data_IF_945931818341
#
_entry.id   IF_945931818341
#
_cell.length_a   1.000
_cell.length_b   1.000
_cell.length_c   1.000
_cell.angle_alpha   90.00
_cell.angle_beta   90.00
_cell.angle_gamma   90.00
#
_symmetry.space_group_name_H-M   'P 1'
#
loop_
_entity.id
_entity.type
_entity.pdbx_description
1 polymer ?
#
# COMPACT_ATOMS: atom_id res chain seq x y z
N UNK A 1 21.09 0.58 21.94
CA UNK A 1 20.15 -0.90 21.54
C UNK A 1 20.68 -1.39 20.12
N UNK A 2 20.64 -3.17 20.34
CA UNK A 2 20.90 -3.60 19.08
C UNK A 2 19.88 -3.68 18.37
N UNK A 3 19.68 -3.75 16.72
CA UNK A 3 18.62 -4.35 16.27
C UNK A 3 17.43 -4.98 16.91
N UNK A 4 17.37 -5.76 17.37
CA UNK A 4 16.47 -6.87 18.25
C UNK A 4 15.62 -6.58 19.34
N UNK A 5 16.70 -5.20 19.88
CA UNK A 5 15.70 -4.86 21.51
C UNK A 5 15.42 -3.53 20.58
N UNK A 6 15.27 -2.68 19.56
CA UNK A 6 14.82 -1.67 18.79
C UNK A 6 13.70 -1.96 18.09
N UNK A 7 13.68 -3.48 17.86
CA UNK A 7 12.13 -4.03 17.37
C UNK A 7 11.45 -4.11 18.02
N UNK A 8 12.27 -4.48 19.61
CA UNK A 8 11.12 -4.48 20.87
C UNK A 8 10.70 -3.56 21.24
N UNK A 9 11.72 -2.51 21.38
CA UNK A 9 11.20 -1.62 21.49
C UNK A 9 9.80 -0.84 20.81
N UNK A 10 9.83 -0.95 19.58
CA UNK A 10 8.51 -0.12 18.33
C UNK A 10 8.05 -1.31 18.81
N UNK A 11 7.54 -2.70 18.98
CA UNK A 11 7.09 -3.53 19.04
C UNK A 11 5.72 -3.39 20.52
N UNK A 12 6.70 -2.87 21.43
CA UNK A 12 6.16 -2.69 22.88
C UNK A 12 5.39 -0.60 22.58
N UNK A 13 5.71 -0.21 21.92
CA UNK A 13 4.96 0.82 21.42
C UNK A 13 4.18 1.33 20.90
N UNK A 14 3.63 0.02 20.00
CA UNK A 14 3.10 0.05 19.19
C UNK A 14 1.69 -0.80 20.04
N UNK A 15 1.79 -1.04 21.62
CA UNK A 15 0.69 -1.39 22.21
C UNK A 15 -0.48 -0.52 22.62
N UNK A 16 0.33 0.97 22.70
CA UNK A 16 -0.30 2.11 22.94
C UNK A 16 -1.94 3.17 21.92
N UNK A 17 -1.82 1.88 20.65
CA UNK A 17 -2.58 2.35 19.69
C UNK A 17 -1.92 3.37 18.85
N UNK A 18 -3.38 3.80 18.46
CA UNK A 18 -3.05 5.07 17.21
C UNK A 18 -4.16 6.32 17.72
N UNK A 19 -2.94 7.41 18.09
CA UNK A 19 -3.83 8.71 18.58
C UNK A 19 -3.52 9.83 17.21
N UNK A 20 -4.64 10.46 17.02
CA UNK A 20 -4.88 11.12 15.84
C UNK A 20 -4.51 12.43 16.20
N UNK A 21 -3.49 12.85 15.47
CA UNK A 21 -2.91 14.82 15.38
C UNK A 21 -1.72 14.62 15.57
N UNK A 22 -0.76 15.98 15.39
CA UNK A 22 0.24 16.30 14.92
C UNK A 22 0.98 17.16 15.96
N UNK A 23 0.21 17.10 17.50
CA UNK A 23 1.10 17.85 18.64
C UNK A 23 2.33 16.71 18.87
N UNK A 24 2.12 15.26 19.13
CA UNK A 24 3.21 14.41 19.53
C UNK A 24 4.33 14.74 18.51
N UNK A 25 4.02 13.96 17.17
CA UNK A 25 4.82 13.99 15.98
C UNK A 25 5.87 15.85 15.87
N UNK A 26 4.83 17.00 15.89
CA UNK A 26 5.70 18.12 16.38
C UNK A 26 6.86 18.37 17.49
N UNK A 27 6.23 17.76 18.48
CA UNK A 27 7.45 17.78 19.81
C UNK A 27 7.95 16.84 19.83
N UNK A 28 8.33 15.61 18.75
CA UNK A 28 9.40 14.93 18.60
C UNK A 28 10.50 15.20 17.83
N UNK A 29 9.78 16.03 16.17
CA UNK A 29 10.58 16.36 15.45
C UNK A 29 11.45 17.59 15.92
N UNK A 30 10.38 18.34 16.70
CA UNK A 30 11.41 19.76 16.79
C UNK A 30 12.71 18.85 18.17
N UNK A 31 12.99 17.87 18.85
CA UNK A 31 13.58 17.80 19.52
C UNK A 31 14.97 16.60 18.66
N UNK A 32 14.72 16.47 17.92
CA UNK A 32 15.15 15.85 16.56
C UNK A 32 16.05 16.97 15.57
N UNK A 33 15.99 18.19 15.66
CA UNK A 33 16.36 18.93 14.50
C UNK A 33 15.63 19.15 13.79
N UNK A 34 14.26 18.61 13.39
CA UNK A 34 13.05 18.90 12.49
C UNK A 34 14.45 18.46 11.14
N UNK A 35 14.11 16.80 10.61
CA UNK A 35 15.14 16.50 9.63
C UNK A 35 14.12 16.03 8.37
N UNK A 36 12.89 16.38 8.67
CA UNK A 36 12.26 16.37 7.69
C UNK A 36 11.79 17.82 6.94
N UNK A 37 12.42 18.94 7.44
CA UNK A 37 12.50 19.84 6.53
C UNK A 37 13.68 20.12 5.54
N UNK A 38 14.41 19.43 5.85
CA UNK A 38 15.70 19.24 4.87
C UNK A 38 15.23 18.34 3.22
N UNK A 39 14.30 17.82 3.42
CA UNK A 39 13.75 16.68 2.74
C UNK A 39 13.09 17.29 1.79
N UNK A 40 12.31 16.89 0.35
CA UNK A 40 11.60 17.00 -0.45
C UNK A 40 10.64 15.74 -0.85
N UNK A 41 9.20 15.95 -0.88
CA UNK A 41 8.72 14.72 -0.83
C UNK A 41 7.51 14.86 -2.19
N UNK A 42 7.02 13.95 -2.27
CA UNK A 42 5.94 13.14 -2.51
C UNK A 42 5.00 12.62 -1.70
N UNK A 43 3.91 13.53 -1.47
CA UNK A 43 2.98 12.80 -0.54
C UNK A 43 1.88 12.04 -0.98
N UNK A 44 1.76 10.96 -0.85
CA UNK A 44 0.23 10.05 -1.24
C UNK A 44 -0.94 9.52 -0.30
N UNK A 45 -2.00 9.88 -0.42
CA UNK A 45 -2.57 9.16 0.15
C UNK A 45 -3.76 8.42 -0.82
N UNK A 46 -4.61 8.12 -0.33
CA UNK A 46 -5.98 7.55 -1.04
C UNK A 46 -6.33 6.07 -0.02
N UNK A 47 -7.30 5.27 -0.76
CA UNK A 47 -7.64 3.97 0.01
C UNK A 47 -7.46 3.21 -1.17
N UNK A 48 -6.87 2.57 -1.69
CA UNK A 48 -6.82 1.67 -2.92
C UNK A 48 -5.62 2.19 -3.46
N UNK A 49 -4.59 1.83 -4.22
CA UNK A 49 -3.65 1.75 -5.45
C UNK A 49 -2.48 2.91 -4.69
N UNK A 50 -2.47 2.88 -3.54
CA UNK A 50 -1.26 3.72 -2.71
C UNK A 50 0.37 3.62 -3.00
N UNK A 51 0.56 2.39 -2.63
CA UNK A 51 1.32 1.78 -2.66
C UNK A 51 1.97 1.04 -4.42
N UNK A 52 1.26 1.17 -4.98
CA UNK A 52 1.29 0.63 -6.27
C UNK A 52 1.82 1.92 -6.85
N UNK A 53 1.50 3.29 -7.00
CA UNK A 53 1.56 4.04 -7.00
C UNK A 53 2.97 5.12 -6.71
N UNK A 54 3.11 4.81 -5.68
CA UNK A 54 4.84 4.85 -4.77
C UNK A 54 5.82 4.01 -5.50
N UNK A 55 5.43 2.82 -6.03
CA UNK A 55 6.28 1.79 -6.40
C UNK A 55 6.80 2.50 -7.80
N UNK A 56 6.25 2.96 -8.59
CA UNK A 56 6.37 3.71 -9.92
C UNK A 56 7.02 4.62 -9.66
N UNK A 57 5.99 5.11 -9.02
CA UNK A 57 7.10 7.15 -8.95
C UNK A 57 8.47 6.52 -7.95
N UNK A 58 8.52 6.10 -7.13
CA UNK A 58 9.99 5.62 -6.64
C UNK A 58 11.16 4.78 -7.47
N UNK A 59 10.38 4.59 -8.24
CA UNK A 59 11.59 3.65 -9.11
C UNK A 59 11.86 4.74 -10.66
N UNK A 60 10.65 5.12 -10.87
CA UNK A 60 10.88 5.85 -11.99
C UNK A 60 11.98 6.98 -11.55
N UNK A 61 11.59 7.54 -10.77
CA UNK A 61 12.64 8.60 -9.78
C UNK A 61 13.83 8.01 -9.60
N UNK A 62 14.68 6.74 -9.06
CA UNK A 62 15.52 6.38 -9.20
C UNK A 62 16.34 5.69 -11.04
N UNK A 63 15.03 5.42 -11.65
CA UNK A 63 15.89 5.21 -12.67
C UNK A 63 16.47 6.64 -13.64
N UNK A 64 15.49 7.84 -13.04
CA UNK A 64 16.22 9.41 -13.31
C UNK A 64 17.56 9.40 -12.88
N UNK A 65 17.79 8.72 -12.06
CA UNK A 65 19.52 9.12 -11.33
C UNK A 65 19.15 10.06 -10.32
N UNK A 66 17.54 9.99 -9.40
CA UNK A 66 17.39 10.64 -8.26
C UNK A 66 17.91 9.53 -6.81
N UNK A 67 18.43 10.15 -6.11
CA UNK A 67 18.51 9.35 -4.54
C UNK A 67 16.97 9.33 -4.01
N UNK A 68 16.46 8.11 -4.03
CA UNK A 68 14.88 8.07 -3.66
C UNK A 68 14.96 7.45 -2.34
N UNK A 69 14.07 8.66 -1.42
CA UNK A 69 13.47 7.76 -0.38
C UNK A 69 12.40 6.59 -0.45
N UNK A 70 11.84 6.36 0.44
CA UNK A 70 10.43 5.33 0.10
C UNK A 70 9.92 4.78 1.50
N UNK A 71 8.21 5.34 2.39
CA UNK A 71 8.19 4.95 3.43
C UNK A 71 6.92 4.25 3.32
N UNK A 72 6.81 2.91 3.27
CA UNK A 72 5.28 2.26 2.79
C UNK A 72 4.60 1.64 4.31
N UNK A 73 3.28 1.38 4.81
CA UNK A 73 2.46 0.94 4.94
C UNK A 73 1.82 -0.03 4.81
N UNK A 74 1.34 -1.35 5.38
CA UNK A 74 1.74 -2.15 6.42
C UNK A 74 3.28 -2.41 5.15
N UNK A 75 4.12 -3.22 5.90
CA UNK A 75 4.91 -3.96 5.20
C UNK A 75 4.54 -5.63 5.38
N UNK A 76 5.30 -6.42 4.70
CA UNK A 76 4.75 -7.69 4.00
C UNK A 76 5.64 -9.01 4.80
N UNK A 77 6.97 -8.69 4.33
CA UNK A 77 8.12 -9.27 4.58
C UNK A 77 9.07 -9.20 5.62
N UNK A 78 9.05 -8.15 5.78
CA UNK A 78 9.76 -7.48 6.39
C UNK A 78 9.71 -6.03 7.39
N UNK A 79 9.81 -5.88 8.40
CA UNK A 79 9.60 -4.52 8.96
C UNK A 79 10.48 -3.42 8.33
N UNK A 80 11.49 -3.53 8.05
CA UNK A 80 12.46 -2.97 7.58
C UNK A 80 12.12 -2.22 6.11
N UNK A 81 11.32 -2.73 5.52
CA UNK A 81 10.20 -2.85 4.16
C UNK A 81 9.79 -1.10 3.94
N UNK A 82 9.20 -1.26 5.45
CA UNK A 82 9.18 0.43 6.02
C UNK A 82 9.66 1.71 5.39
N UNK A 83 10.90 1.45 5.19
CA UNK A 83 11.84 2.83 5.23
C UNK A 83 13.14 2.09 4.24
N UNK A 84 12.98 2.57 2.98
CA UNK A 84 13.61 2.39 1.67
C UNK A 84 14.67 3.84 1.11
N UNK A 85 15.89 3.54 0.32
CA UNK A 85 16.49 4.35 0.04
C UNK A 85 16.98 3.48 -1.20
N UNK A 86 16.86 3.68 -2.45
CA UNK A 86 16.86 3.23 -3.99
C UNK A 86 16.20 2.00 -3.77
N UNK A 87 15.50 1.47 -3.49
CA UNK A 87 14.74 0.25 -3.10
C UNK A 87 15.69 -1.04 -2.26
N UNK A 88 16.45 -0.67 -1.53
CA UNK A 88 17.35 -1.36 -0.36
C UNK A 88 16.72 -0.48 0.84
N UNK A 89 16.54 -1.68 1.69
CA UNK A 89 15.63 -1.64 3.13
C UNK A 89 16.76 -1.23 3.94
N UNK A 90 16.57 -0.17 4.91
CA UNK A 90 17.09 0.70 6.38
C UNK A 90 18.26 -0.54 6.47
N UNK A 91 19.43 0.11 7.26
CA UNK A 91 20.15 -1.39 7.19
C UNK A 91 19.50 -1.92 9.12
N UNK A 92 20.03 -2.99 9.31
CA UNK A 92 19.75 -2.72 10.99
C UNK A 92 20.07 -1.96 11.85
N UNK A 93 21.98 -1.92 11.55
CA UNK A 93 22.67 -1.47 12.55
C UNK A 93 21.88 0.49 12.40
N UNK A 94 22.01 0.98 11.03
CA UNK A 94 21.17 2.46 11.27
C UNK A 94 19.64 2.44 11.51
N UNK A 95 19.08 1.66 11.66
CA UNK A 95 17.56 1.03 12.35
C UNK A 95 17.75 1.08 13.64
N UNK A 96 18.29 0.58 14.62
CA UNK A 96 19.19 0.72 15.79
C UNK A 96 19.50 1.50 16.69
N UNK A 97 20.71 2.34 15.60
CA UNK A 97 20.80 3.33 16.22
C UNK A 97 20.12 4.57 16.52
N UNK A 98 19.49 4.96 15.36
CA UNK A 98 18.21 6.13 15.10
C UNK A 98 17.19 5.58 16.18
N UNK A 99 16.50 4.46 16.39
CA UNK A 99 15.38 4.38 17.52
C UNK A 99 16.12 4.26 18.51
N UNK A 100 17.31 4.10 18.98
CA UNK A 100 18.22 4.67 19.99
C UNK A 100 18.31 5.67 20.47
N UNK A 101 18.71 6.79 19.84
CA UNK A 101 17.93 8.39 19.42
C UNK A 101 17.16 8.64 19.86
N UNK A 102 15.96 8.12 19.40
CA UNK A 102 14.20 8.78 19.70
C UNK A 102 13.85 7.94 21.02
N UNK A 103 14.61 7.07 21.02
CA UNK A 103 14.05 6.37 22.43
C UNK A 103 14.45 7.39 23.30
N UNK A 104 15.43 7.60 23.40
CA UNK A 104 15.90 9.00 24.59
C UNK A 104 15.16 10.45 24.60
N UNK A 105 14.78 10.76 23.17
CA UNK A 105 14.30 11.55 23.25
C UNK A 105 12.67 11.41 23.65
N UNK A 106 12.22 10.69 23.52
CA UNK A 106 10.89 10.02 23.86
C UNK A 106 10.52 10.24 25.74
N UNK A 107 11.82 9.44 25.79
CA UNK A 107 11.96 9.17 27.72
C UNK A 107 11.99 11.00 28.19
N UNK A 108 13.00 11.76 27.63
CA UNK A 108 12.74 13.24 27.76
C UNK A 108 11.30 13.48 27.85
N UNK A 109 10.65 13.30 26.76
CA UNK A 109 9.28 14.05 26.43
C UNK A 109 8.17 13.26 27.30
N UNK A 110 8.57 12.30 27.88
CA UNK A 110 7.38 11.53 29.26
C UNK A 110 7.98 12.51 30.16
N UNK A 111 9.02 12.42 30.43
CA UNK A 111 9.51 12.88 32.00
C UNK A 111 9.00 14.33 31.82
N UNK A 112 9.04 14.74 31.24
CA UNK A 112 8.88 16.24 31.11
C UNK A 112 7.35 16.70 30.49
N UNK A 113 6.41 15.50 30.58
CA UNK A 113 5.04 15.69 30.41
C UNK A 113 4.71 16.56 29.12
N UNK A 114 5.98 16.42 27.89
CA UNK A 114 5.39 17.22 26.53
C UNK A 114 4.97 16.24 25.20
N UNK A 115 4.08 14.98 25.60
CA UNK A 115 3.52 14.14 24.94
C UNK A 115 3.74 12.74 25.37
N UNK A 116 3.75 11.88 24.52
CA UNK A 116 4.00 10.70 24.67
C UNK A 116 3.42 9.57 22.69
N UNK A 117 4.80 10.22 22.33
CA UNK A 117 4.60 9.71 20.65
C UNK A 117 3.67 8.00 20.60
N UNK A 118 3.57 8.12 19.58
CA UNK A 118 2.77 6.98 18.77
C UNK A 118 3.66 6.11 18.24
N UNK A 119 3.71 4.56 18.03
CA UNK A 119 5.03 4.05 17.18
C UNK A 119 4.44 4.32 15.77
N UNK A 120 3.75 4.61 15.16
CA UNK A 120 3.89 5.23 13.78
C UNK A 120 4.47 6.99 13.92
N UNK A 121 4.16 7.52 14.60
CA UNK A 121 5.21 8.67 15.26
C UNK A 121 6.24 8.43 15.05
N UNK A 122 6.57 7.92 15.97
CA UNK A 122 8.69 7.03 16.14
C UNK A 122 8.97 6.57 14.70
N UNK A 123 8.07 5.83 14.09
CA UNK A 123 8.36 4.94 12.90
C UNK A 123 8.65 5.74 11.63
N UNK A 124 7.77 7.15 11.60
CA UNK A 124 7.63 7.95 10.70
C UNK A 124 9.28 8.98 10.90
N UNK A 125 9.49 9.36 12.06
CA UNK A 125 10.31 10.16 12.74
C UNK A 125 12.00 9.29 12.43
N UNK A 126 11.70 7.99 12.54
CA UNK A 126 13.23 7.44 11.92
C UNK A 126 13.55 7.31 10.63
N UNK A 127 12.06 7.17 9.71
CA UNK A 127 12.21 7.44 8.53
C UNK A 127 13.10 8.82 7.65
N UNK A 128 12.20 9.93 8.35
CA UNK A 128 12.93 11.27 8.35
C UNK A 128 14.65 11.45 9.08
N UNK A 129 15.00 11.11 9.80
CA UNK A 129 16.39 11.08 10.10
C UNK A 129 17.20 10.27 8.96
N UNK A 130 16.53 8.58 9.09
CA UNK A 130 17.31 8.26 7.68
C UNK A 130 17.61 8.68 7.04
N UNK A 131 16.21 9.49 6.14
CA UNK A 131 16.27 9.60 4.51
C UNK A 131 17.77 11.06 4.19
N UNK A 132 16.81 11.41 5.32
CA UNK A 132 18.19 13.13 5.86
C UNK A 132 20.01 11.98 5.70
N UNK A 133 20.12 11.71 6.39
CA UNK A 133 21.50 10.71 6.75
C UNK A 133 21.45 10.15 5.71
N UNK A 134 21.11 9.95 4.64
CA UNK A 134 21.24 9.35 3.03
C UNK A 134 21.01 10.28 2.48
N UNK A 135 21.09 11.22 2.46
CA UNK A 135 21.12 12.98 1.90
C UNK A 135 20.18 12.40 0.50
N UNK A 136 18.58 12.07 0.80
CA UNK A 136 17.76 11.72 -0.39
C UNK A 136 17.37 12.78 -1.16
N UNK A 137 17.30 12.99 -2.26
CA UNK A 137 17.23 14.13 -3.30
C UNK A 137 15.45 14.47 -3.24
N UNK A 138 14.40 12.71 -3.42
CA UNK A 138 13.21 13.30 -2.99
C UNK A 138 13.14 11.87 -2.70
N UNK A 139 11.78 11.80 -1.45
CA UNK A 139 11.15 11.20 -0.90
C UNK A 139 9.77 10.77 -1.14
N UNK A 140 9.35 9.15 -1.57
CA UNK A 140 7.83 9.03 -1.72
C UNK A 140 7.63 8.81 -0.37
N UNK A 141 6.56 9.56 -0.15
CA UNK A 141 5.78 9.45 1.78
C UNK A 141 4.42 8.63 1.40
N UNK A 142 4.33 7.61 1.53
CA UNK A 142 2.77 7.02 1.83
C UNK A 142 2.00 7.10 3.29
N UNK A 143 1.07 7.75 3.03
CA UNK A 143 0.26 7.64 4.42
C UNK A 143 -0.15 6.56 5.22
N UNK A 144 -0.21 6.52 6.49
CA UNK A 144 -0.63 5.39 7.40
C UNK A 144 -1.95 5.35 7.17
N UNK A 145 -2.61 6.39 7.88
CA UNK A 145 -4.41 6.31 7.65
C UNK A 145 -4.37 8.05 7.58
N UNK A 146 -5.97 7.82 6.90
CA UNK A 146 -6.35 9.31 6.51
C UNK A 146 -5.37 10.36 5.28
N UNK A 147 -5.35 11.50 6.24
CA UNK A 147 -4.05 12.18 5.52
C UNK A 147 -3.55 13.53 6.26
N UNK A 148 -5.41 13.83 6.78
CA UNK A 148 -5.15 15.67 7.38
C UNK A 148 -4.24 15.66 8.98
N UNK A 149 -4.47 14.51 9.96
CA UNK A 149 -3.94 13.78 11.42
C UNK A 149 -2.80 13.07 11.08
N UNK A 150 -2.42 12.46 10.02
CA UNK A 150 -1.31 11.48 9.81
C UNK A 150 -0.26 12.46 10.41
N UNK A 151 0.76 11.10 10.68
CA UNK A 151 1.64 11.88 11.16
C UNK A 151 2.91 12.22 10.14
N UNK A 152 2.84 11.72 8.96
CA UNK A 152 3.57 12.15 7.62
C UNK A 152 2.38 13.84 7.18
N UNK A 153 1.92 13.72 7.71
CA UNK A 153 1.20 14.89 6.95
C UNK A 153 2.21 16.38 8.00
N UNK A 154 3.09 15.97 8.60
CA UNK A 154 4.02 17.43 9.43
C UNK A 154 5.04 17.86 8.62
N UNK A 155 4.99 17.69 7.35
CA UNK A 155 6.10 17.98 6.18
C UNK A 155 5.09 19.12 5.82
N UNK A 156 6.29 19.83 5.14
CA UNK A 156 5.90 21.38 4.83
C UNK A 156 6.52 21.82 3.12
N UNK A 157 7.53 20.16 3.22
CA UNK A 157 8.40 20.49 1.36
C UNK A 157 7.41 19.85 0.38
N UNK A 158 6.70 20.13 0.35
CA UNK A 158 5.88 18.58 -0.89
C UNK A 158 5.99 19.20 -1.74
N UNK A 159 6.20 18.59 -2.59
CA UNK A 159 6.87 19.05 -4.27
C UNK A 159 5.27 18.61 -5.16
N UNK A 160 4.66 17.35 -4.44
CA UNK A 160 3.51 16.85 -4.78
C UNK A 160 2.54 15.94 -4.29
N UNK A 161 1.75 16.09 -4.00
CA UNK A 161 0.22 15.46 -3.19
C UNK A 161 -0.03 14.75 -4.52
N UNK A 162 -0.48 13.25 -4.23
CA UNK A 162 -1.64 12.54 -5.27
C UNK A 162 -2.41 11.08 -4.40
N UNK A 163 -3.36 11.41 -4.92
CA UNK A 163 -4.66 11.04 -4.17
C UNK A 163 -4.86 9.85 -5.05
N UNK A 164 -4.54 8.45 -4.58
CA UNK A 164 -5.14 7.47 -5.34
C UNK A 164 -6.51 7.12 -4.80
N UNK A 165 -7.33 6.46 -5.65
CA UNK A 165 -8.85 6.17 -5.78
C UNK A 165 -8.98 6.30 -4.48
N UNK A 166 -10.39 7.02 -3.64
CA UNK A 166 -11.13 7.09 -2.27
C UNK A 166 -12.41 5.92 -2.45
N UNK A 167 -12.80 5.61 -1.52
CA UNK A 167 -13.70 4.76 -1.02
C UNK A 167 -13.60 4.41 0.50
N UNK A 168 -14.84 3.57 0.51
CA UNK A 168 -15.16 3.18 2.04
C UNK A 168 -14.58 2.23 2.84
N UNK A 169 -13.98 2.69 3.17
CA UNK A 169 -12.22 1.98 4.55
C UNK A 169 -12.29 2.49 5.52
N UNK A 170 -11.93 2.29 6.59
CA UNK A 170 -12.10 2.56 7.91
C UNK A 170 -12.66 3.70 8.26
N UNK A 171 -14.06 3.02 8.55
CA UNK A 171 -14.85 3.88 9.10
C UNK A 171 -15.56 4.36 10.19
N UNK A 172 -14.97 3.75 11.06
CA UNK A 172 -14.85 4.00 12.71
C UNK A 172 -14.14 4.95 12.90
N UNK A 173 -13.01 5.34 11.95
CA UNK A 173 -12.12 6.22 12.05
C UNK A 173 -12.04 7.49 11.00
N UNK A 174 -12.15 7.80 9.70
CA UNK A 174 -12.17 8.64 8.67
C UNK A 174 -13.46 9.30 8.53
N UNK A 175 -14.98 8.54 9.13
CA UNK A 175 -15.89 8.98 8.86
C UNK A 175 -17.04 7.89 7.84
N UNK A 176 -18.19 7.96 8.60
CA UNK A 176 -19.18 7.07 7.39
C UNK A 176 -19.37 7.15 6.13
N UNK A 177 -19.37 8.24 5.60
CA UNK A 177 -19.26 9.09 4.28
C UNK A 177 -17.99 9.19 3.57
N UNK A 178 -18.21 9.00 1.99
CA UNK A 178 -17.41 9.05 1.02
C UNK A 178 -16.63 10.43 1.12
N UNK A 179 -17.61 11.81 1.62
CA UNK A 179 -17.65 13.03 1.44
C UNK A 179 -16.17 12.96 2.66
N UNK A 180 -16.57 12.74 4.33
CA UNK A 180 -15.83 12.59 5.06
C UNK A 180 -14.96 11.99 4.98
N UNK A 181 -14.51 10.86 4.35
CA UNK A 181 -13.29 10.17 4.40
C UNK A 181 -12.48 11.09 2.80
N UNK A 182 -12.88 11.67 2.03
CA UNK A 182 -12.32 12.34 1.26
C UNK A 182 -11.72 13.59 1.82
N UNK A 183 -12.41 14.31 2.76
CA UNK A 183 -11.89 15.52 3.84
C UNK A 183 -10.54 14.78 4.22
N UNK A 184 -10.57 14.04 5.35
CA UNK A 184 -9.35 13.19 5.75
C UNK A 184 -8.07 13.36 4.87
N UNK A 185 -8.92 12.61 3.45
CA UNK A 185 -7.29 12.44 2.53
C UNK A 185 -7.05 13.68 1.82
N UNK A 186 -8.03 14.28 1.44
CA UNK A 186 -7.46 15.89 0.89
C UNK A 186 -6.14 16.64 2.28
N UNK A 187 -6.72 16.38 3.33
CA UNK A 187 -5.95 17.07 4.05
C UNK A 187 -4.44 17.17 4.11
N UNK A 188 -3.94 16.11 2.85
CA UNK A 188 -2.18 16.47 2.88
C UNK A 188 -2.08 17.32 2.05
N UNK A 189 -3.07 17.98 1.17
CA UNK A 189 -2.95 19.20 0.25
C UNK A 189 -2.50 20.36 0.70
N UNK A 190 -1.41 20.72 0.01
CA UNK A 190 -0.80 21.87 0.76
C UNK A 190 -0.90 23.19 -0.17
N UNK A 191 -1.09 24.29 0.84
CA UNK A 191 -0.54 25.82 -0.07
C UNK A 191 -0.14 25.99 -1.68
N UNK A 192 -0.56 26.56 -2.64
CA UNK A 192 0.35 26.75 -3.66
C UNK A 192 1.04 25.36 -4.02
N UNK A 193 0.44 24.30 -4.02
CA UNK A 193 1.19 23.36 -4.70
C UNK A 193 0.45 22.73 -5.81
N UNK A 194 0.80 21.23 -5.89
CA UNK A 194 0.06 20.79 -7.19
C UNK A 194 -0.29 19.46 -6.59
N UNK A 195 -1.64 19.14 -6.58
CA UNK A 195 -2.19 17.89 -6.70
C UNK A 195 -2.89 16.83 -8.02
N UNK A 196 -2.73 15.78 -7.73
CA UNK A 196 -3.16 14.72 -8.88
C UNK A 196 -3.94 14.00 -8.28
N UNK A 197 -4.96 13.48 -8.74
CA UNK A 197 -5.87 12.73 -8.71
C UNK A 197 -6.17 11.74 -9.33
N UNK A 198 -6.45 9.91 -9.37
CA UNK A 198 -6.84 9.08 -9.78
C UNK A 198 -8.62 9.81 -10.20
N UNK A 199 -9.10 9.25 -10.89
CA UNK A 199 -10.24 9.64 -11.59
C UNK A 199 -11.43 8.70 -9.77
N UNK A 200 -12.12 10.31 -9.96
CA UNK A 200 -12.92 10.06 -8.26
C UNK A 200 -14.49 9.90 -8.49
N UNK A 201 -15.18 9.23 -7.65
CA UNK A 201 -16.63 9.64 -7.57
C UNK A 201 -17.04 10.93 -6.68
N UNK A 202 -17.72 11.42 -8.06
CA UNK A 202 -18.32 13.06 -7.91
C UNK A 202 -18.11 13.07 -6.50
N UNK A 203 -18.94 13.12 -5.52
CA UNK A 203 -18.37 13.58 -4.32
C UNK A 203 -17.59 13.31 -3.47
N UNK A 204 -16.20 12.41 -3.48
CA UNK A 204 -14.87 12.64 -3.26
C UNK A 204 -14.05 14.08 -4.17
N UNK A 205 -14.66 13.52 -5.74
CA UNK A 205 -13.96 14.97 -6.76
C UNK A 205 -14.21 16.15 -5.95
N UNK A 206 -15.38 16.54 -5.88
CA UNK A 206 -15.85 17.99 -5.25
C UNK A 206 -15.46 18.33 -4.06
N UNK A 207 -15.02 17.38 -3.03
CA UNK A 207 -13.62 17.38 -2.00
C UNK A 207 -12.43 17.94 -2.37
N UNK A 208 -12.58 17.03 -3.58
CA UNK A 208 -10.88 18.01 -3.62
C UNK A 208 -10.72 18.70 -4.15
N UNK A 209 -11.66 19.24 -5.72
CA UNK A 209 -11.52 20.45 -6.14
C UNK A 209 -11.93 21.40 -5.27
N UNK A 210 -12.80 21.88 -4.08
CA UNK A 210 -12.61 22.72 -2.67
C UNK A 210 -11.50 22.97 -2.35
N UNK A 211 -11.01 21.66 -1.60
CA UNK A 211 -9.56 22.01 -0.84
C UNK A 211 -8.52 22.78 -1.87
N UNK A 212 -8.17 22.28 -3.06
CA UNK A 212 -7.73 22.58 -3.96
C UNK A 212 -7.62 24.10 -3.92
N UNK A 213 -8.90 24.80 -4.35
CA UNK A 213 -9.48 26.50 -3.92
C UNK A 213 -9.41 26.74 -3.45
N UNK A 214 -9.69 26.44 -2.06
CA UNK A 214 -9.42 26.89 -0.53
C UNK A 214 -7.42 27.13 -0.36
N UNK A 215 -7.07 26.37 -0.96
CA UNK A 215 -5.51 26.17 -0.86
C UNK A 215 -4.41 26.56 -1.57
N UNK A 216 -5.68 27.04 -2.75
CA UNK A 216 -4.75 27.64 -4.06
C UNK A 216 -3.63 26.96 -4.71
N UNK A 217 -4.16 25.59 -5.06
CA UNK A 217 -3.29 24.30 -5.05
C UNK A 217 -3.96 24.03 -6.22
N UNK A 218 -3.25 23.59 -7.37
CA UNK A 218 -4.00 23.26 -8.91
C UNK A 218 -4.45 22.41 -8.84
N UNK A 219 -5.71 21.75 -8.97
CA UNK A 219 -6.11 20.19 -9.36
C UNK A 219 -5.67 19.57 -10.64
N UNK A 220 -5.65 18.32 -10.55
CA UNK A 220 -4.96 17.67 -11.85
C UNK A 220 -5.66 16.42 -11.20
N UNK A 221 -6.74 16.05 -12.68
CA UNK A 221 -6.84 14.69 -12.42
C UNK A 221 -6.52 13.83 -13.47
N UNK A 222 -6.52 12.39 -13.94
CA UNK A 222 -6.45 11.66 -14.49
C UNK A 222 -7.38 11.90 -15.60
N UNK A 223 -7.34 11.91 -16.59
CA UNK A 223 -8.15 11.98 -18.18
C UNK A 223 -8.49 10.39 -18.61
N UNK A 224 -9.42 9.69 -17.94
CA UNK A 224 -9.88 8.70 -18.25
C UNK A 224 -9.81 8.35 -20.11
N UNK A 225 -10.06 9.37 -20.47
CA UNK A 225 -10.59 9.02 -22.08
C UNK A 225 -9.28 8.66 -22.94
N UNK A 226 -7.98 9.66 -21.92
CA UNK A 226 -6.97 9.70 -22.26
C UNK A 226 -6.09 8.43 -22.62
N UNK A 227 -6.62 6.84 -21.63
CA UNK A 227 -6.40 6.04 -21.88
C UNK A 227 -7.01 4.86 -22.72
N UNK A 228 -5.93 4.53 -23.78
CA UNK A 228 -6.09 3.72 -24.89
C UNK A 228 -4.85 2.93 -25.25
N UNK A 229 -4.80 2.22 -26.29
CA UNK A 229 -4.09 0.85 -26.27
C UNK A 229 -4.03 -0.25 -25.46
N UNK A 230 -4.99 -0.37 -24.38
CA UNK A 230 -4.93 -1.80 -23.56
C UNK A 230 -4.59 -2.76 -23.92
N UNK A 231 -3.77 -3.62 -23.47
CA UNK A 231 -3.57 -4.71 -23.75
C UNK A 231 -3.05 -5.73 -22.30
N UNK A 232 -4.21 -6.53 -21.55
CA UNK A 232 -4.60 -7.08 -20.26
C UNK A 232 -3.54 -8.15 -20.77
N UNK A 233 -2.76 -8.54 -19.50
CA UNK A 233 -2.26 -9.75 -19.26
C UNK A 233 -1.67 -10.05 -17.84
N UNK A 234 -1.57 -10.90 -17.07
CA UNK A 234 -1.12 -11.45 -15.76
C UNK A 234 -0.04 -11.46 -15.77
N UNK A 235 1.32 -11.79 -16.36
CA UNK A 235 2.47 -11.45 -16.27
C UNK A 235 3.07 -9.91 -16.94
N UNK A 236 2.18 -9.55 -17.83
CA UNK A 236 2.94 -8.05 -18.43
C UNK A 236 1.59 -7.50 -18.60
N UNK A 237 1.41 -6.50 -18.50
CA UNK A 237 0.44 -5.48 -19.64
C UNK A 237 0.74 -4.25 -20.12
N UNK A 238 0.17 -3.59 -21.17
CA UNK A 238 0.51 -2.58 -21.89
C UNK A 238 -0.50 -1.66 -21.76
N UNK A 239 -0.50 0.09 -22.03
CA UNK A 239 -1.65 1.00 -22.42
C UNK A 239 -0.67 2.25 -23.01
N UNK A 240 -1.48 3.10 -23.14
CA UNK A 240 -0.95 4.38 -23.82
C UNK A 240 -2.01 5.48 -22.58
N UNK A 241 -1.28 6.56 -22.23
CA UNK A 241 -1.69 7.76 -21.56
C UNK A 241 -0.94 9.01 -22.20
N UNK A 242 -1.91 9.80 -22.63
CA UNK A 242 -1.78 11.20 -23.54
C UNK A 242 -0.44 10.71 -24.49
N UNK A 243 0.73 11.60 -24.19
CA UNK A 243 1.99 11.13 -25.34
C UNK A 243 2.66 9.98 -24.71
N UNK A 244 2.27 9.41 -24.03
CA UNK A 244 3.17 8.05 -23.08
C UNK A 244 1.97 7.03 -24.01
N UNK A 245 3.19 6.17 -25.04
CA UNK A 245 2.54 5.13 -26.08
C UNK A 245 2.93 4.22 -25.57
N UNK A 246 1.88 2.81 -25.48
CA UNK A 246 2.58 1.54 -25.45
C UNK A 246 3.55 1.05 -24.18
N UNK A 247 2.95 2.16 -22.66
CA UNK A 247 3.69 1.91 -22.03
C UNK A 247 3.45 0.04 -20.79
N UNK A 248 4.41 -0.57 -20.82
CA UNK A 248 4.21 -1.75 -20.41
C UNK A 248 4.80 -1.62 -19.09
N UNK A 249 3.95 -2.18 -17.98
CA UNK A 249 4.00 -2.68 -16.61
C UNK A 249 3.54 -4.47 -16.19
N UNK A 250 4.58 -4.24 -15.32
CA UNK A 250 4.78 -5.86 -14.96
C UNK A 250 3.84 -6.08 -13.58
N UNK A 251 3.34 -5.30 -13.44
CA UNK A 251 2.41 -5.01 -12.23
C UNK A 251 0.47 -5.76 -12.70
N UNK A 252 0.10 -6.79 -12.12
CA UNK A 252 -1.04 -7.60 -13.28
C UNK A 252 -2.17 -7.08 -11.74
N UNK A 253 -3.30 -7.29 -12.38
CA UNK A 253 -4.91 -6.51 -12.09
C UNK A 253 -5.34 -5.22 -12.84
N UNK A 254 -6.28 -5.72 -13.59
CA UNK A 254 -7.14 -4.56 -14.40
C UNK A 254 -6.81 -3.08 -13.67
N UNK A 255 -6.93 -3.14 -12.59
CA UNK A 255 -6.79 -1.88 -11.81
C UNK A 255 -5.57 -1.04 -11.96
N UNK A 256 -4.50 -1.91 -12.06
CA UNK A 256 -2.85 -1.62 -12.05
C UNK A 256 -2.83 -0.19 -13.26
N UNK A 257 -3.97 -0.46 -14.39
CA UNK A 257 -3.52 0.65 -15.91
C UNK A 257 -4.07 1.90 -15.12
N UNK A 258 -4.83 2.00 -14.43
CA UNK A 258 -5.95 3.18 -14.01
C UNK A 258 -4.22 3.82 -12.73
N UNK A 259 -3.46 3.02 -12.11
CA UNK A 259 -2.61 3.26 -11.38
C UNK A 259 -1.32 3.61 -12.23
N UNK A 260 -0.91 3.11 -12.91
CA UNK A 260 -0.27 3.57 -14.13
C UNK A 260 -0.72 4.64 -14.92
N UNK A 261 -1.45 5.10 -14.87
CA UNK A 261 -1.93 6.43 -15.27
C UNK A 261 -1.99 7.94 -14.40
N UNK A 262 -2.34 7.29 -13.73
CA UNK A 262 -2.05 7.74 -12.15
C UNK A 262 -0.89 8.66 -12.12
N UNK A 263 0.65 7.39 -12.00
CA UNK A 263 1.15 7.53 -12.36
C UNK A 263 2.43 8.38 -13.00
N UNK A 264 2.08 8.37 -14.39
CA UNK A 264 1.96 9.03 -15.37
C UNK A 264 1.49 9.98 -15.67
N UNK A 265 0.36 10.44 -14.74
CA UNK A 265 -0.31 12.60 -14.87
C UNK A 265 1.06 12.90 -13.39
N UNK A 266 1.21 12.50 -12.70
CA UNK A 266 1.99 12.40 -11.54
C UNK A 266 3.58 13.26 -12.10
N UNK A 267 3.84 12.27 -12.79
CA UNK A 267 5.09 12.41 -14.01
C UNK A 267 5.24 13.48 -14.75
N UNK A 268 3.92 13.66 -15.50
CA UNK A 268 4.09 14.94 -16.38
C UNK A 268 3.46 15.97 -15.44
N UNK A 269 3.01 16.34 -14.19
CA UNK A 269 2.88 17.34 -13.75
C UNK A 269 4.60 17.19 -12.46
N UNK A 270 5.48 16.55 -12.16
CA UNK A 270 6.89 16.63 -11.23
C UNK A 270 7.52 17.10 -12.36
N UNK A 271 7.46 16.72 -14.03
CA UNK A 271 8.28 17.58 -15.01
C UNK A 271 8.07 19.27 -15.55
N UNK A 272 6.61 19.62 -15.24
CA UNK A 272 6.01 21.07 -14.79
C UNK A 272 6.85 21.65 -14.17
N UNK A 273 7.03 20.64 -12.72
CA UNK A 273 7.61 21.48 -11.58
C UNK A 273 8.79 21.34 -11.30
N UNK A 274 9.46 20.92 -13.03
CA UNK A 274 10.83 21.18 -12.86
C UNK A 274 12.11 20.20 -12.46
N UNK A 275 11.52 18.77 -12.32
CA UNK A 275 11.81 17.49 -12.39
C UNK A 275 12.39 17.29 -13.54
N UNK A 276 14.19 16.98 -13.78
CA UNK A 276 14.36 15.64 -14.77
C UNK A 276 14.14 14.59 -14.81
N UNK A 277 12.94 14.09 -15.67
CA UNK A 277 12.84 12.78 -15.65
C UNK A 277 12.71 12.34 -17.25
N UNK A 278 13.33 11.75 -17.22
CA UNK A 278 13.85 11.27 -19.14
C UNK A 278 13.00 10.24 -19.31
N UNK A 279 12.19 10.05 -20.92
CA UNK A 279 11.55 9.25 -20.79
C UNK A 279 11.97 7.66 -20.92
N UNK A 280 13.02 7.48 -21.03
CA UNK A 280 14.02 5.56 -20.70
C UNK A 280 13.99 5.77 -19.67
N UNK A 281 14.00 6.60 -18.34
CA UNK A 281 13.73 6.58 -17.11
C UNK A 281 12.07 5.32 -16.60
N UNK A 282 11.37 6.86 -17.14
CA UNK A 282 10.23 6.60 -16.95
C UNK A 282 8.87 5.65 -17.67
N UNK A 283 10.01 5.09 -19.05
CA UNK A 283 9.10 3.33 -19.05
C UNK A 283 10.40 2.41 -18.66
N UNK A 284 11.27 2.66 -18.26
CA UNK A 284 11.84 1.58 -17.20
C UNK A 284 11.36 1.29 -16.21
N UNK A 285 11.14 2.48 -15.50
CA UNK A 285 10.74 2.50 -14.07
C UNK A 285 8.95 1.83 -13.95
N UNK A 286 8.18 2.30 -15.17
CA UNK A 286 6.96 1.62 -15.29
C UNK A 286 6.88 0.17 -15.29
N UNK A 287 8.06 0.09 -16.24
CA UNK A 287 8.07 -1.76 -16.48
C UNK A 287 8.79 -2.65 -15.25
N UNK A 288 9.30 -1.97 -14.72
CA UNK A 288 10.38 -2.33 -13.38
C UNK A 288 9.78 -2.87 -11.76
N UNK A 289 8.86 -1.58 -12.17
CA UNK A 289 8.51 -1.28 -10.42
C UNK A 289 7.63 -2.60 -10.19
N UNK A 290 7.73 -2.68 -8.79
CA UNK A 290 7.77 -4.30 -8.11
C UNK A 290 6.66 -4.30 -6.71
N UNK A 291 5.74 -4.82 -6.82
CA UNK A 291 4.63 -4.54 -5.32
C UNK A 291 4.29 -5.43 -5.56
N UNK A 292 4.54 -6.17 -4.11
CA UNK A 292 4.45 -7.73 -4.16
C UNK A 292 2.70 -7.32 -2.57
N UNK A 293 1.45 -8.49 -3.16
CA UNK A 293 0.39 -8.12 -2.42
C UNK A 293 -0.40 -7.36 -3.01
N UNK A 294 -0.41 -6.95 -4.27
CA UNK A 294 -1.89 -6.81 -5.35
C UNK A 294 -1.54 -7.80 -6.65
N UNK A 295 -2.22 -8.46 -6.77
CA UNK A 295 -2.72 -9.11 -7.98
C UNK A 295 -0.88 -9.92 -7.97
N UNK A 296 -0.10 -10.61 -7.27
CA UNK A 296 1.10 -11.20 -7.38
C UNK A 296 1.05 -12.25 -8.18
N UNK A 297 1.87 -12.76 -9.15
CA UNK A 297 1.73 -14.00 -9.44
C UNK A 297 3.01 -14.27 -9.08
N UNK A 298 3.08 -15.55 -8.17
CA UNK A 298 4.16 -16.42 -7.11
C UNK A 298 4.59 -17.56 -7.87
N UNK A 299 4.12 -17.95 -8.16
CA UNK A 299 4.47 -19.18 -8.99
C UNK A 299 3.26 -19.60 -10.34
N UNK A 300 3.88 -19.98 -12.03
CA UNK A 300 3.19 -20.16 -13.05
C UNK A 300 2.75 -21.97 -13.40
N UNK A 301 3.33 -21.99 -12.34
CA UNK A 301 3.14 -23.77 -12.09
C UNK A 301 3.47 -24.82 -11.23
N UNK A 302 2.35 -24.72 -10.52
CA UNK A 302 0.72 -24.31 -10.30
C UNK A 302 0.53 -22.79 -10.36
N UNK A 303 -0.27 -22.37 -11.26
CA UNK A 303 -0.41 -20.72 -11.24
C UNK A 303 -1.10 -20.42 -9.73
N UNK A 304 -0.02 -19.16 -9.21
CA UNK A 304 -0.22 -18.99 -7.34
C UNK A 304 -0.50 -17.42 -7.52
N UNK A 305 -1.50 -16.60 -7.14
CA UNK A 305 -1.85 -15.60 -6.99
C UNK A 305 -1.97 -14.71 -5.48
N UNK A 306 -1.42 -14.09 -5.41
CA UNK A 306 -1.55 -13.35 -3.79
C UNK A 306 -1.98 -11.90 -3.90
N UNK A 307 -3.36 -11.46 -3.17
CA UNK A 307 -3.66 -10.51 -3.08
C UNK A 307 -4.22 -9.78 -1.84
N UNK A 308 -4.37 -8.42 -1.91
CA UNK A 308 -4.13 -7.79 -0.56
C UNK A 308 -5.68 -7.58 -0.56
N UNK A 309 -6.61 -7.91 -1.34
CA UNK A 309 -8.06 -7.23 -1.02
C UNK A 309 -8.67 -7.50 0.56
N UNK A 310 -9.46 -6.39 0.72
CA UNK A 310 -9.63 -6.92 2.17
C UNK A 310 -10.94 -5.81 2.69
N UNK A 311 -11.02 -4.69 1.39
CA UNK A 311 -12.87 -3.88 1.17
C UNK A 311 -13.35 -4.56 -0.11
N UNK A 312 -14.52 -3.99 -0.24
CA UNK A 312 -15.53 -4.29 -1.35
C UNK A 312 -14.37 -3.67 -2.27
N UNK A 313 -14.44 -2.90 -2.33
CA UNK A 313 -13.60 -1.71 -3.61
C UNK A 313 -12.63 -2.52 -4.08
N UNK A 314 -11.35 -3.49 -3.63
CA UNK A 314 -10.60 -3.96 -3.39
C UNK A 314 -11.12 -5.74 -4.00
N UNK A 315 -12.10 -5.87 -3.14
CA UNK A 315 -12.76 -7.61 -3.97
C UNK A 315 -13.30 -7.20 -5.13
N UNK A 316 -14.06 -6.07 -5.69
CA UNK A 316 -14.74 -5.64 -6.77
C UNK A 316 -13.19 -5.97 -7.75
N UNK A 317 -12.14 -5.42 -7.63
CA UNK A 317 -11.14 -5.22 -8.70
C UNK A 317 -10.68 -6.39 -9.22
N UNK A 318 -10.20 -7.18 -7.41
CA UNK A 318 -9.35 -8.61 -7.57
C UNK A 318 -10.43 -9.53 -8.37
N UNK A 319 -12.20 -9.40 -8.38
CA UNK A 319 -12.82 -10.39 -9.16
C UNK A 319 -12.89 -9.84 -11.03
N UNK A 320 -13.18 -8.82 -10.83
CA UNK A 320 -13.04 -8.20 -12.36
C UNK A 320 -11.62 -8.99 -13.08
N UNK A 321 -10.12 -8.92 -12.71
CA UNK A 321 -9.44 -9.22 -12.70
C UNK A 321 -9.02 -10.62 -12.87
N UNK A 322 -10.13 -11.45 -12.47
CA UNK A 322 -9.92 -13.25 -12.55
C UNK A 322 -10.50 -13.63 -13.40
N UNK A 323 -12.04 -12.67 -13.40
CA UNK A 323 -12.88 -13.16 -14.49
C UNK A 323 -12.20 -12.48 -16.07
N UNK A 324 -11.20 -11.55 -16.22
CA UNK A 324 -10.76 -10.85 -17.26
C UNK A 324 -9.04 -11.98 -17.59
N UNK A 325 -8.99 -12.59 -16.39
CA UNK A 325 -7.63 -13.34 -17.04
C UNK A 325 -7.53 -14.98 -17.08
N UNK A 326 -8.64 -15.23 -16.22
CA UNK A 326 -8.67 -16.93 -15.92
C UNK A 326 -10.40 -17.44 -16.33
N UNK A 327 -10.82 -16.58 -17.08
CA UNK A 327 -12.18 -17.46 -17.60
C UNK A 327 -12.27 -18.47 -18.11
N UNK A 328 -12.86 -19.49 -17.47
CA UNK A 328 -13.50 -20.67 -17.87
C UNK A 328 -11.95 -21.66 -17.19
N UNK A 329 -10.87 -21.18 -16.03
CA UNK A 329 -10.37 -21.63 -15.59
C UNK A 329 -10.94 -22.09 -14.13
N UNK A 330 -10.72 -23.04 -13.26
CA UNK A 330 -11.22 -22.96 -11.65
C UNK A 330 -10.52 -22.51 -10.88
N UNK A 331 -11.06 -21.45 -10.31
CA UNK A 331 -9.97 -20.87 -8.99
C UNK A 331 -10.47 -21.70 -7.50
N UNK A 332 -9.28 -21.61 -6.85
CA UNK A 332 -9.43 -22.36 -5.43
C UNK A 332 -8.81 -21.44 -4.87
N UNK A 333 -9.18 -21.22 -3.57
CA UNK A 333 -9.34 -19.63 -2.57
C UNK A 333 -8.51 -20.29 -1.47
N UNK A 334 -7.52 -19.28 -0.60
CA UNK A 334 -7.58 -19.49 0.66
C UNK A 334 -7.44 -17.89 0.93
N UNK A 335 -8.82 -18.21 1.66
CA UNK A 335 -9.50 -16.68 2.29
C UNK A 335 -9.37 -16.88 3.90
N UNK A 336 -8.47 -15.61 4.13
CA UNK A 336 -8.86 -14.97 5.72
C UNK A 336 -8.85 -13.26 5.86
N UNK A 337 -9.19 -12.88 6.53
CA UNK A 337 -9.86 -11.69 6.65
C UNK A 337 -10.12 -11.11 8.06
N UNK A 338 -9.91 -9.89 8.64
CA UNK A 338 -10.44 -8.82 9.65
C UNK A 338 -11.61 -8.48 9.74
N UNK A 339 -12.56 -8.76 11.37
CA UNK A 339 -13.64 -8.62 11.77
C UNK A 339 -14.15 -7.44 11.41
N UNK A 340 -13.18 -6.09 11.65
CA UNK A 340 -13.67 -4.94 11.62
C UNK A 340 -14.24 -4.69 9.68
N UNK A 341 -13.68 -5.48 9.31
CA UNK A 341 -14.22 -5.21 7.44
C UNK A 341 -15.07 -5.85 6.81
N UNK A 342 -15.80 -5.27 5.66
CA UNK A 342 -17.11 -5.59 5.24
C UNK A 342 -16.65 -6.90 4.26
N UNK A 343 -16.58 -8.07 5.36
CA UNK A 343 -16.36 -9.21 4.82
C UNK A 343 -17.52 -10.24 3.93
N UNK A 344 -18.42 -9.62 5.05
CA UNK A 344 -19.96 -9.86 3.97
C UNK A 344 -19.93 -9.34 2.78
N UNK A 345 -19.38 -8.54 2.28
CA UNK A 345 -19.63 -7.73 1.07
C UNK A 345 -18.29 -8.30 -0.17
N UNK A 346 -17.10 -8.45 0.49
CA UNK A 346 -16.09 -9.25 0.50
C UNK A 346 -16.30 -10.84 -0.03
N UNK A 347 -17.35 -11.62 0.75
CA UNK A 347 -17.78 -12.70 0.28
C UNK A 347 -18.91 -13.02 -0.99
N UNK A 348 -20.11 -12.53 -0.66
CA UNK A 348 -20.55 -11.95 -2.04
C UNK A 348 -20.03 -11.52 -3.47
N UNK A 349 -18.77 -10.90 -3.50
CA UNK A 349 -17.77 -10.31 -4.73
C UNK A 349 -17.70 -11.56 -5.12
N UNK A 350 -16.87 -11.81 -4.47
CA UNK A 350 -15.42 -13.44 -4.44
C UNK A 350 -16.19 -15.09 -4.50
N UNK A 351 -16.75 -15.01 -3.48
CA UNK A 351 -16.88 -16.70 -3.70
C UNK A 351 -17.95 -17.27 -4.48
N UNK A 352 -18.51 -16.23 -5.58
CA UNK A 352 -19.79 -17.04 -6.88
C UNK A 352 -18.25 -18.08 -7.44
N UNK A 353 -16.93 -17.38 -7.47
CA UNK A 353 -16.09 -17.37 -8.51
C UNK A 353 -15.57 -18.56 -7.94
N UNK A 354 -15.29 -18.75 -6.90
CA UNK A 354 -14.53 -20.24 -6.84
C UNK A 354 -15.03 -21.78 -6.76
N UNK A 355 -14.24 -22.37 -7.07
CA UNK A 355 -14.80 -23.70 -6.99
C UNK A 355 -14.60 -24.99 -6.19
N UNK A 356 -13.50 -23.60 -5.11
CA UNK A 356 -13.25 -24.45 -3.34
C UNK A 356 -12.58 -23.25 -2.72
N UNK A 357 -12.81 -23.30 -1.36
CA UNK A 357 -12.44 -22.01 -0.71
C UNK A 357 -11.99 -23.10 0.65
N UNK A 358 -10.95 -22.74 0.87
CA UNK A 358 -10.02 -23.05 2.29
C UNK A 358 -9.91 -21.65 3.41
N UNK A 359 -10.92 -21.51 4.14
CA UNK A 359 -10.75 -20.56 5.55
C UNK A 359 -9.62 -20.01 6.08
N UNK A 360 -8.85 -19.38 6.52
CA UNK A 360 -8.05 -19.21 7.33
C UNK A 360 -7.84 -18.41 8.45
N UNK A 361 -7.32 -18.31 9.86
CA UNK A 361 -7.64 -17.23 10.40
C UNK A 361 -6.22 -16.62 10.45
N UNK A 362 -6.29 -14.93 10.07
CA UNK A 362 -4.71 -14.42 10.59
C UNK A 362 -4.18 -14.77 12.07
N UNK A 363 -2.67 -15.09 11.75
CA UNK A 363 -2.11 -15.30 13.20
C UNK A 363 -1.67 -14.50 13.88
N UNK A 364 -1.63 -14.54 15.27
CA UNK A 364 -1.38 -13.48 16.44
C UNK A 364 -1.75 -12.09 16.15
N UNK A 365 -3.46 -11.96 15.46
CA UNK A 365 -3.62 -10.67 15.45
C UNK A 365 -5.20 -11.08 16.44
N UNK A 366 -5.13 -10.19 16.97
CA UNK A 366 -6.94 -10.06 17.76
C UNK A 366 -7.88 -9.67 16.78
N UNK A 367 -7.61 -9.12 15.90
CA UNK A 367 -8.57 -8.42 14.79
C UNK A 367 -9.46 -9.28 13.55
N UNK A 368 -8.46 -10.59 13.63
CA UNK A 368 -8.85 -11.68 12.87
C UNK A 368 -10.29 -12.20 12.90
N UNK A 369 -10.50 -12.59 11.92
CA UNK A 369 -11.86 -13.53 11.97
C UNK A 369 -11.62 -14.74 12.06
N UNK A 370 -12.53 -15.91 13.11
CA UNK A 370 -11.94 -17.10 13.48
C UNK A 370 -12.65 -17.55 12.07
N UNK A 371 -11.96 -18.92 11.31
CA UNK A 371 -11.79 -19.29 10.33
C UNK A 371 -13.47 -19.90 10.28
N UNK A 372 -13.54 -20.67 11.11
CA UNK A 372 -14.65 -21.60 11.40
C UNK A 372 -16.12 -20.52 11.14
N UNK A 373 -15.86 -19.21 11.83
CA UNK A 373 -17.02 -18.15 11.34
C UNK A 373 -17.08 -17.51 10.03
N UNK A 374 -15.62 -17.75 9.86
CA UNK A 374 -15.62 -17.11 7.93
C UNK A 374 -16.09 -18.28 7.57
N UNK A 375 -16.02 -19.42 7.53
CA UNK A 375 -16.66 -20.76 6.69
C UNK A 375 -18.46 -20.52 6.96
N UNK A 376 -18.87 -20.38 7.54
CA UNK A 376 -19.83 -20.55 8.20
C UNK A 376 -20.90 -19.09 7.31
N UNK A 377 -20.36 -18.02 7.26
CA UNK A 377 -20.45 -16.87 6.35
C UNK A 377 -20.52 -17.34 4.61
N UNK A 378 -19.43 -17.79 4.73
CA UNK A 378 -19.03 -18.46 2.59
C UNK A 378 -19.94 -19.49 2.49
N UNK A 379 -20.06 -19.86 3.36
CA UNK A 379 -21.37 -21.49 3.28
C UNK A 379 -22.93 -21.33 2.64
N UNK A 380 -23.12 -19.99 2.68
CA UNK A 380 -24.39 -19.52 2.18
C UNK A 380 -24.20 -18.70 1.18
N UNK A 381 -23.17 -18.54 0.49
CA UNK A 381 -22.82 -18.57 -0.74
C UNK A 381 -21.91 -19.66 -1.81
N UNK A 382 -21.39 -20.45 -1.16
CA UNK A 382 -20.61 -21.19 -1.93
C UNK A 382 -20.17 -22.54 -0.78
N UNK A 383 -20.99 -23.29 -1.09
CA UNK A 383 -21.29 -24.73 -0.69
C UNK A 383 -19.79 -25.65 -0.54
N UNK A 384 -18.89 -25.31 -1.31
CA UNK A 384 -17.38 -26.00 -1.59
C UNK A 384 -16.69 -25.29 -0.53
N UNK A 385 -16.43 -25.20 0.66
CA UNK A 385 -15.86 -24.52 1.83
C UNK A 385 -15.29 -25.54 2.96
N UNK A 386 -14.06 -25.15 3.22
CA UNK A 386 -13.94 -25.97 4.54
C UNK A 386 -12.65 -24.90 5.40
N UNK A 387 -12.07 -25.48 6.89
CA UNK A 387 -11.60 -24.38 7.17
C UNK A 387 -9.97 -25.02 7.50
N UNK A 388 -8.99 -24.22 7.39
CA UNK A 388 -7.82 -24.82 6.91
C UNK A 388 -7.01 -24.42 8.86
N UNK A 389 -6.13 -25.71 9.08
CA UNK A 389 -5.65 -25.48 10.38
C UNK A 389 -4.38 -24.46 10.29
N UNK A 390 -3.85 -24.01 9.42
CA UNK A 390 -2.63 -23.20 9.23
C UNK A 390 -3.05 -22.43 7.59
N UNK A 391 -2.35 -21.39 7.40
CA UNK A 391 -2.47 -20.68 5.81
C UNK A 391 -1.94 -21.60 4.97
N UNK A 392 -0.15 -22.40 5.43
CA UNK A 392 0.17 -23.76 5.03
C UNK A 392 -0.50 -24.39 4.55
N UNK A 393 -1.19 -25.07 5.72
CA UNK A 393 -2.18 -26.11 5.15
C UNK A 393 -3.02 -26.05 4.11
N UNK A 394 -3.44 -25.00 4.07
CA UNK A 394 -4.86 -24.37 3.44
C UNK A 394 -4.05 -24.38 1.64
N UNK A 395 -2.97 -23.74 1.83
CA UNK A 395 -2.05 -23.62 0.76
C UNK A 395 -2.17 -25.08 -0.14
N UNK A 396 -1.22 -25.90 0.76
CA UNK A 396 -0.83 -27.41 0.16
C UNK A 396 -1.70 -28.45 0.02
N UNK A 397 -3.10 -28.14 1.00
CA UNK A 397 -4.33 -28.95 0.68
C UNK A 397 -4.97 -28.33 -0.77
N UNK A 398 -5.24 -27.14 -0.98
CA UNK A 398 -5.76 -26.56 -2.52
C UNK A 398 -4.78 -27.09 -3.54
N UNK A 399 -3.54 -26.86 -3.52
CA UNK A 399 -2.97 -27.46 -4.47
C UNK A 399 -2.55 -28.72 -4.80
N UNK A 400 -3.18 -29.92 -3.65
CA UNK A 400 -3.53 -31.13 -3.84
C UNK A 400 -4.64 -31.06 -4.68
N UNK A 401 -5.48 -30.41 -4.69
CA UNK A 401 -7.09 -30.52 -5.32
C UNK A 401 -6.99 -30.19 -7.01
N UNK A 402 -5.77 -29.43 -7.23
CA UNK A 402 -5.64 -28.31 -8.42
C UNK A 402 -5.44 -29.13 -9.34
N UNK A 403 -5.58 -29.08 -10.85
CA UNK A 403 -5.02 -29.87 -12.08
C UNK A 403 -4.04 -28.30 -12.45
N UNK A 404 -3.65 -28.95 -13.44
CA UNK A 404 -2.47 -28.03 -13.87
C UNK A 404 -2.96 -26.77 -14.60
N UNK A 405 -4.10 -26.57 -15.09
CA UNK A 405 -4.50 -25.20 -15.58
C UNK A 405 -5.13 -24.10 -14.79
N UNK A 406 -5.21 -25.03 -13.39
CA UNK A 406 -5.64 -24.09 -12.17
C UNK A 406 -5.50 -23.16 -11.82
N UNK A 407 -6.00 -22.04 -11.18
CA UNK A 407 -5.47 -20.94 -10.34
C UNK A 407 -5.89 -21.06 -8.66
N UNK A 408 -4.72 -20.81 -8.07
CA UNK A 408 -4.95 -20.51 -6.19
C UNK A 408 -4.29 -19.29 -6.53
N UNK A 409 -5.68 -18.46 -5.55
CA UNK A 409 -5.66 -16.88 -5.04
C UNK A 409 -5.95 -17.20 -3.48
N UNK A 410 -4.55 -16.39 -2.90
CA UNK A 410 -4.48 -16.45 -1.51
C UNK A 410 -4.93 -14.61 -1.03
N UNK A 411 -5.99 -14.18 -0.57
CA UNK A 411 -6.58 -13.13 -0.65
C UNK A 411 -7.30 -13.03 0.89
N UNK A 412 -7.44 -11.52 1.16
CA UNK A 412 -8.27 -10.96 2.13
C UNK A 412 -7.62 -10.42 3.15
N UNK A 413 -6.27 -10.32 3.95
CA UNK A 413 -5.43 -9.74 4.69
C UNK A 413 -3.97 -10.01 4.38
N UNK A 414 -3.64 -8.28 4.08
CA UNK A 414 -2.01 -8.11 3.50
C UNK A 414 -1.03 -9.20 4.79
N UNK A 415 -2.03 -9.14 6.02
CA UNK A 415 -0.80 -9.52 7.11
C UNK A 415 -0.68 -10.56 7.19
N UNK A 416 -1.36 -12.04 6.38
CA UNK A 416 -0.72 -12.84 6.27
C UNK A 416 -0.22 -13.54 5.01
N UNK A 417 -0.58 -12.31 3.94
CA UNK A 417 0.21 -12.89 2.62
C UNK A 417 1.60 -12.95 2.74
N UNK A 418 2.68 -12.38 3.67
CA UNK A 418 3.86 -12.27 3.98
C UNK A 418 4.09 -13.74 4.51
N UNK A 419 3.59 -14.23 5.35
CA UNK A 419 3.50 -16.06 5.53
C UNK A 419 3.00 -16.67 4.35
N UNK A 420 2.29 -16.41 3.38
CA UNK A 420 1.97 -17.79 1.99
C UNK A 420 3.28 -17.53 1.22
N UNK A 421 3.19 -16.35 1.17
CA UNK A 421 4.33 -16.08 0.09
C UNK A 421 5.86 -16.92 0.39
N UNK A 422 6.07 -16.79 1.65
CA UNK A 422 7.12 -17.81 2.31
C UNK A 422 7.01 -18.98 2.15
N UNK A 423 5.92 -19.69 2.45
CA UNK A 423 5.69 -20.98 2.09
C UNK A 423 5.46 -21.58 0.82
N UNK A 424 5.10 -20.27 -0.26
CA UNK A 424 5.56 -20.57 -1.44
C UNK A 424 6.71 -20.60 -2.47
N UNK A 425 7.83 -19.78 -1.39
CA UNK A 425 8.81 -19.50 -1.70
C UNK A 425 9.85 -20.84 -1.63
N UNK A 426 9.86 -21.69 -0.20
CA UNK A 426 10.13 -22.76 -0.24
C UNK A 426 9.76 -23.99 -0.15
N UNK A 427 8.82 -23.85 -0.66
CA UNK A 427 7.98 -25.29 -1.44
C UNK A 427 9.08 -25.71 -2.58
N UNK A 428 9.73 -24.55 -3.25
CA UNK A 428 10.53 -24.86 -4.83
C UNK A 428 11.77 -24.82 -4.25
N UNK A 429 12.10 -25.20 -3.48
CA UNK A 429 13.42 -26.52 -3.07
C UNK A 429 13.56 -28.16 -2.65
N UNK A 430 11.92 -28.26 -2.98
CA UNK A 430 12.11 -29.83 -2.34
C UNK A 430 12.01 -30.60 -3.99
N UNK A 431 12.19 -30.04 -4.88
CA UNK A 431 11.98 -31.06 -6.28
C UNK A 431 13.27 -30.29 -7.01
N UNK A 432 14.65 -30.36 -6.70
CA UNK A 432 15.89 -31.00 -7.45
C UNK A 432 16.60 -31.61 -7.06
#
# INVERSE_FOLDING_TARGET
MNYEEARVYLDETSKYGSVLGLENMKALLDRLDNPQESLKFIHISGTNGKGTVLAYLSTILRKAGYRTGRYISPTLFSYRERIQVNEEKIEKEALAQHVTAIAAVVADMKEKKAGTPTAFEIETALAFLYFKEKNCDIVVLETGLGGALDATNIIQTTQLEVIAPISMDHTDVLGKTLKEIATQKAGIIKPHTTMVTAVQEEEAKEVLQKVCKEKESRFCEVEKDEISDIQYGYIRQSFSYKNWKNVEISLAGEFQIQNGALALEAVNQLRKLGLSLPNEAVYAGMKEAKWVGRFTVMSQNPLVILDGAHNPQAAEALRKSLELYFKGKKLYYVFGVFQDKDYKKIIELTAPLAEHIITVETPDNPRALPAEELKKQVEKINASVETGESIEAAIEKNLSYMGAEDVLVVFGSLSFLGIAAKVLQGGGRKNG
#
